data_IF_435777451765
#
_entry.id   IF_435777451765
#
_cell.length_a   1.000
_cell.length_b   1.000
_cell.length_c   1.000
_cell.angle_alpha   90.00
_cell.angle_beta   90.00
_cell.angle_gamma   90.00
#
_symmetry.space_group_name_H-M   'P 1'
#
loop_
_entity.id
_entity.type
_entity.pdbx_description
1 polymer ?
#
# COMPACT_ATOMS: atom_id res chain seq x y z
N UNK A 1 -31.44 -19.12 -8.51
CA UNK A 1 -30.54 -19.73 -7.59
C UNK A 1 -31.72 -19.56 -6.04
N UNK A 2 -32.06 -20.14 -5.77
CA UNK A 2 -32.75 -20.22 -4.49
C UNK A 2 -31.71 -20.64 -3.12
N UNK A 3 -32.56 -20.55 -1.83
CA UNK A 3 -31.20 -20.10 -0.61
C UNK A 3 -31.08 -21.64 -0.24
N UNK A 4 -31.49 -23.03 -1.01
CA UNK A 4 -30.88 -24.03 -0.62
C UNK A 4 -29.51 -24.58 -1.46
N UNK A 5 -29.87 -23.94 -3.15
CA UNK A 5 -28.81 -24.17 -4.02
C UNK A 5 -28.08 -22.89 -3.88
N UNK A 6 -28.11 -21.83 -3.39
CA UNK A 6 -27.19 -21.08 -2.75
C UNK A 6 -26.45 -21.50 -1.41
N UNK A 7 -26.76 -22.42 -0.09
CA UNK A 7 -26.09 -22.76 0.57
C UNK A 7 -25.54 -24.40 0.22
N UNK A 8 -25.41 -24.97 -0.74
CA UNK A 8 -24.96 -25.95 -1.73
C UNK A 8 -23.87 -25.69 -1.88
N UNK A 9 -23.84 -24.65 -3.13
CA UNK A 9 -22.60 -24.13 -3.62
C UNK A 9 -22.11 -22.84 -2.87
N UNK A 10 -22.11 -22.62 -1.91
CA UNK A 10 -21.33 -21.71 -0.72
C UNK A 10 -20.46 -23.20 -0.51
N UNK A 11 -20.82 -24.19 0.47
CA UNK A 11 -19.96 -25.25 0.73
C UNK A 11 -19.04 -25.71 -0.23
N UNK A 12 -19.74 -25.92 -1.71
CA UNK A 12 -18.26 -26.54 -1.97
C UNK A 12 -17.31 -25.32 -2.50
N UNK A 13 -17.67 -23.78 -2.32
CA UNK A 13 -16.39 -22.67 -2.25
C UNK A 13 -15.85 -22.95 -1.26
N UNK A 14 -16.72 -23.20 0.04
CA UNK A 14 -15.68 -23.03 1.15
C UNK A 14 -14.51 -24.21 1.49
N UNK A 15 -14.93 -25.48 0.66
CA UNK A 15 -14.27 -26.26 0.62
C UNK A 15 -12.90 -25.89 -0.06
N UNK A 16 -13.28 -25.15 -1.68
CA UNK A 16 -12.62 -25.23 -2.76
C UNK A 16 -11.10 -23.70 -2.17
N UNK A 17 -12.17 -23.02 -1.33
CA UNK A 17 -11.00 -22.39 -0.57
C UNK A 17 -10.26 -22.75 0.40
N UNK A 18 -10.68 -23.18 1.28
CA UNK A 18 -9.80 -23.96 2.49
C UNK A 18 -8.91 -24.97 1.33
N UNK A 19 -8.97 -25.42 0.44
CA UNK A 19 -7.83 -26.33 0.08
C UNK A 19 -7.19 -25.53 -0.98
N UNK A 20 -7.70 -24.38 -1.44
CA UNK A 20 -6.25 -23.19 -2.24
C UNK A 20 -5.91 -23.00 -0.76
N UNK A 21 -6.18 -22.46 -0.01
CA UNK A 21 -5.12 -21.90 1.29
C UNK A 21 -3.76 -22.50 1.41
N UNK A 22 -4.63 -24.33 1.61
CA UNK A 22 -3.62 -25.41 1.86
C UNK A 22 -2.42 -25.23 0.84
N UNK A 23 -2.91 -25.66 -0.76
CA UNK A 23 -1.62 -25.90 -1.75
C UNK A 23 -1.31 -24.73 -2.39
N UNK A 24 -2.00 -23.23 -2.39
CA UNK A 24 -1.07 -22.35 -3.00
C UNK A 24 0.31 -22.55 -3.14
N UNK A 25 1.03 -23.26 -1.74
CA UNK A 25 2.25 -23.22 -2.15
C UNK A 25 3.46 -24.04 -2.90
N UNK A 26 2.17 -24.96 -3.36
CA UNK A 26 3.07 -25.78 -4.34
C UNK A 26 2.51 -25.97 -5.59
N UNK A 27 1.98 -24.31 -6.03
CA UNK A 27 1.25 -24.33 -7.54
C UNK A 27 2.18 -23.56 -8.22
N UNK A 28 2.70 -23.08 -9.10
CA UNK A 28 3.55 -22.31 -9.84
C UNK A 28 2.85 -20.81 -9.39
N UNK A 29 4.25 -19.61 -8.97
CA UNK A 29 3.97 -18.37 -8.17
C UNK A 29 3.07 -17.62 -9.59
N UNK A 30 3.40 -17.87 -10.58
CA UNK A 30 3.15 -16.75 -11.87
C UNK A 30 2.50 -18.11 -13.11
N UNK A 31 1.76 -17.46 -13.63
CA UNK A 31 0.99 -18.00 -14.67
C UNK A 31 2.03 -18.44 -15.70
N UNK A 32 1.83 -19.16 -16.68
CA UNK A 32 2.56 -20.29 -17.90
C UNK A 32 1.93 -19.40 -19.13
N UNK A 33 0.69 -17.83 -19.64
CA UNK A 33 -0.21 -17.74 -20.40
C UNK A 33 0.50 -16.69 -20.88
N UNK A 34 0.22 -16.82 -22.34
CA UNK A 34 0.20 -15.30 -23.14
C UNK A 34 -0.82 -14.47 -23.09
N UNK A 35 -0.31 -13.30 -23.48
CA UNK A 35 -1.38 -11.97 -23.85
C UNK A 35 -2.11 -12.16 -24.99
N UNK A 36 -3.82 -12.70 -24.20
CA UNK A 36 -5.05 -12.72 -25.11
C UNK A 36 -4.97 -14.70 -24.89
N UNK A 37 -4.43 -15.47 -24.09
CA UNK A 37 -5.05 -16.95 -23.90
C UNK A 37 -6.58 -17.06 -23.41
N UNK A 38 -6.45 -15.78 -22.05
CA UNK A 38 -7.69 -16.22 -21.00
C UNK A 38 -8.55 -15.57 -22.15
N UNK A 39 -8.85 -14.24 -22.74
CA UNK A 39 -9.49 -13.69 -23.66
C UNK A 39 -10.12 -14.67 -24.70
N UNK A 40 -9.16 -15.15 -25.74
CA UNK A 40 -9.68 -16.36 -26.73
C UNK A 40 -10.39 -17.61 -25.55
N UNK A 41 -10.23 -18.02 -24.37
CA UNK A 41 -10.83 -19.00 -23.87
C UNK A 41 -12.89 -18.04 -23.57
N UNK A 42 -12.96 -17.10 -23.19
CA UNK A 42 -13.88 -16.04 -23.05
C UNK A 42 -14.73 -15.71 -24.53
N UNK A 43 -16.28 -16.28 -24.38
CA UNK A 43 -16.99 -15.93 -25.28
C UNK A 43 -17.41 -14.88 -25.26
N UNK A 44 -17.29 -14.32 -27.01
CA UNK A 44 -17.32 -13.14 -27.63
C UNK A 44 -18.52 -12.18 -27.70
N UNK A 45 -19.19 -12.96 -26.32
CA UNK A 45 -20.77 -11.62 -26.14
C UNK A 45 -21.12 -12.76 -25.06
N UNK A 46 -22.46 -11.62 -24.01
CA UNK A 46 -22.57 -12.28 -23.29
C UNK A 46 -24.28 -13.10 -23.82
N UNK A 47 -23.81 -14.21 -22.39
CA UNK A 47 -25.02 -15.74 -22.70
C UNK A 47 -26.72 -15.29 -22.80
N UNK A 48 -27.42 -15.33 -23.67
CA UNK A 48 -29.25 -14.79 -23.58
C UNK A 48 -29.43 -15.41 -22.34
N UNK A 49 -28.93 -16.61 -21.94
CA UNK A 49 -29.98 -17.16 -21.08
C UNK A 49 -28.34 -17.18 -19.97
N UNK A 50 -29.50 -17.49 -18.62
CA UNK A 50 -28.57 -17.46 -17.43
C UNK A 50 -27.92 -19.22 -17.27
N UNK A 51 -26.69 -19.30 -16.61
CA UNK A 51 -25.93 -20.77 -17.28
C UNK A 51 -25.87 -21.45 -15.32
N UNK A 52 -25.83 -22.94 -15.49
CA UNK A 52 -26.00 -23.15 -14.15
C UNK A 52 -24.78 -23.10 -13.76
N UNK A 53 -24.73 -23.11 -11.98
CA UNK A 53 -23.34 -22.80 -11.19
C UNK A 53 -22.23 -23.31 -11.40
N UNK A 54 -22.63 -24.97 -11.59
CA UNK A 54 -21.71 -25.80 -11.99
C UNK A 54 -20.78 -25.64 -13.08
N UNK A 55 -21.44 -25.28 -14.15
CA UNK A 55 -20.70 -24.68 -15.47
C UNK A 55 -19.91 -23.54 -15.34
N UNK A 56 -20.12 -22.73 -14.25
CA UNK A 56 -19.19 -21.33 -14.34
C UNK A 56 -18.44 -21.40 -13.08
N UNK A 57 -18.03 -22.43 -12.48
CA UNK A 57 -17.07 -22.95 -10.80
C UNK A 57 -16.08 -23.81 -11.87
N UNK A 58 -16.99 -24.37 -13.20
CA UNK A 58 -16.06 -25.17 -13.86
C UNK A 58 -15.07 -24.37 -14.69
N UNK A 59 -15.82 -23.48 -15.30
CA UNK A 59 -14.80 -22.74 -16.02
C UNK A 59 -14.05 -21.04 -15.10
N UNK A 60 -13.94 -21.29 -14.66
CA UNK A 60 -13.80 -20.37 -13.40
C UNK A 60 -12.13 -21.23 -13.23
N UNK A 61 -12.29 -22.70 -12.70
CA UNK A 61 -11.56 -23.57 -12.54
C UNK A 61 -10.47 -23.86 -13.97
N UNK A 62 -10.47 -24.42 -15.21
CA UNK A 62 -10.70 -24.59 -16.17
C UNK A 62 -10.06 -23.30 -16.96
N UNK A 63 -10.26 -21.98 -17.33
CA UNK A 63 -9.92 -20.61 -17.60
C UNK A 63 -9.05 -19.67 -16.91
N UNK A 64 -9.69 -19.52 -15.79
CA UNK A 64 -9.74 -18.36 -15.04
C UNK A 64 -8.10 -18.31 -13.86
N UNK A 65 -8.47 -19.86 -13.17
CA UNK A 65 -7.10 -20.09 -12.21
C UNK A 65 -6.12 -20.34 -12.91
N UNK A 66 -5.82 -21.28 -14.31
CA UNK A 66 -4.33 -21.10 -15.12
C UNK A 66 -3.56 -19.90 -15.31
N UNK A 67 -4.39 -18.50 -15.88
CA UNK A 67 -4.25 -17.11 -16.05
C UNK A 67 -3.98 -16.30 -14.04
N UNK A 68 -4.31 -17.10 -13.43
CA UNK A 68 -3.79 -16.32 -11.79
C UNK A 68 -2.30 -15.90 -11.69
N UNK A 69 -1.92 -14.96 -11.02
CA UNK A 69 -0.47 -14.88 -10.24
C UNK A 69 -0.70 -14.98 -8.73
N UNK A 70 -0.48 -16.11 -8.53
CA UNK A 70 -0.59 -16.06 -6.61
C UNK A 70 -0.02 -15.20 -6.00
N UNK A 71 -0.35 -14.58 -5.37
CA UNK A 71 0.21 -13.10 -4.74
C UNK A 71 0.11 -14.42 -3.35
N UNK A 72 -0.70 -14.80 -2.98
CA UNK A 72 -0.34 -15.49 -1.54
C UNK A 72 0.42 -16.56 -1.34
N UNK A 73 1.11 -16.80 -2.78
CA UNK A 73 2.18 -18.02 -2.40
C UNK A 73 3.01 -17.31 -1.81
N UNK A 74 3.95 -18.17 -0.96
CA UNK A 74 5.18 -18.04 0.37
C UNK A 74 6.19 -17.46 -0.26
N UNK A 75 6.46 -17.76 -2.04
CA UNK A 75 7.85 -17.19 -2.67
C UNK A 75 7.07 -16.18 -3.57
N UNK A 76 6.40 -15.91 -3.27
CA UNK A 76 5.99 -14.07 -3.54
C UNK A 76 6.35 -13.27 -2.96
N UNK A 77 7.89 -12.53 -3.63
CA UNK A 77 8.63 -11.83 -3.15
C UNK A 77 9.02 -10.56 -4.02
N UNK A 78 7.78 -10.27 -4.82
CA UNK A 78 7.69 -9.50 -5.86
C UNK A 78 6.90 -7.70 -5.02
N UNK A 79 7.06 -6.80 -5.25
CA UNK A 79 6.59 -5.82 -5.22
C UNK A 79 6.22 -5.39 -3.58
N UNK A 80 4.86 -5.10 -3.17
CA UNK A 80 4.88 -5.34 -1.98
C UNK A 80 3.67 -6.36 -1.71
N UNK A 81 3.48 -7.41 -0.42
CA UNK A 81 2.73 -7.86 -0.36
C UNK A 81 1.39 -7.32 -0.45
N UNK A 82 0.45 -8.56 -0.66
CA UNK A 82 -1.24 -7.78 -1.35
C UNK A 82 -2.01 -9.05 -0.03
N UNK A 83 -1.64 -8.95 0.88
CA UNK A 83 -2.05 -9.88 1.98
C UNK A 83 -3.43 -10.47 1.90
N UNK A 84 -3.57 -11.66 2.40
CA UNK A 84 -4.95 -11.45 3.23
C UNK A 84 -5.41 -13.10 3.82
N UNK A 85 -6.38 -13.36 4.68
CA UNK A 85 -6.10 -14.11 5.34
C UNK A 85 -7.69 -15.18 5.90
N UNK A 86 -7.74 -15.71 6.38
CA UNK A 86 -8.95 -16.95 6.69
C UNK A 86 -10.32 -16.28 7.40
N UNK A 87 -10.57 -15.37 7.95
CA UNK A 87 -10.98 -13.91 9.34
C UNK A 87 -10.74 -13.28 8.37
N UNK A 88 -10.25 -12.49 6.98
CA UNK A 88 -10.23 -11.32 6.55
C UNK A 88 -11.43 -11.53 5.34
N UNK A 89 -11.03 -12.84 4.64
CA UNK A 89 -11.83 -13.67 3.67
C UNK A 89 -13.52 -13.93 4.09
N UNK A 90 -13.51 -14.65 5.26
CA UNK A 90 -14.58 -14.96 6.03
C UNK A 90 -15.46 -13.56 6.14
N UNK A 91 -14.83 -12.75 6.71
CA UNK A 91 -15.70 -11.24 7.10
C UNK A 91 -16.31 -10.38 5.50
N UNK A 92 -15.40 -11.04 4.48
CA UNK A 92 -15.78 -10.28 2.93
C UNK A 92 -16.90 -10.87 2.35
N UNK A 93 -16.92 -12.18 3.04
CA UNK A 93 -18.47 -12.73 2.31
C UNK A 93 -19.80 -12.55 3.20
N UNK A 94 -19.60 -12.10 4.08
CA UNK A 94 -20.42 -11.68 5.25
C UNK A 94 -20.88 -9.92 4.50
N UNK A 95 -19.49 -9.54 4.33
CA UNK A 95 -19.85 -8.07 3.62
C UNK A 95 -21.24 -8.08 2.59
N UNK A 96 -19.96 -8.90 1.60
CA UNK A 96 -20.68 -9.17 0.10
C UNK A 96 -23.01 -9.77 0.69
N UNK A 97 -22.72 -10.35 1.19
CA UNK A 97 -24.14 -11.37 2.13
C UNK A 97 -24.82 -9.82 2.40
N UNK A 98 -23.98 -9.24 3.52
CA UNK A 98 -25.32 -7.77 3.81
C UNK A 98 -25.88 -6.99 2.83
N UNK A 99 -24.85 -6.57 1.50
CA UNK A 99 -25.26 -5.86 0.30
C UNK A 99 -25.47 -3.70 1.00
N UNK A 100 -24.01 -4.03 2.52
CA UNK A 100 -24.31 -2.96 3.09
C UNK A 100 -23.75 -1.72 2.72
N UNK A 101 -24.38 -0.33 2.65
CA UNK A 101 -23.72 0.81 2.13
C UNK A 101 -23.51 1.73 3.16
N UNK A 102 -22.20 2.16 3.63
CA UNK A 102 -21.30 2.60 4.61
C UNK A 102 -21.13 3.93 4.51
N UNK A 103 -22.16 4.49 3.29
CA UNK A 103 -22.02 6.34 2.92
C UNK A 103 -22.15 7.20 4.27
N UNK A 104 -23.12 6.58 5.42
CA UNK A 104 -23.52 7.43 6.78
C UNK A 104 -24.25 6.90 7.77
N UNK A 105 -24.17 7.42 8.65
CA UNK A 105 -24.83 6.75 10.10
C UNK A 105 -25.94 6.24 9.61
N UNK A 106 -27.05 6.57 9.30
CA UNK A 106 -28.25 6.45 9.24
C UNK A 106 -28.66 5.23 7.78
N UNK A 107 -27.53 5.17 7.27
CA UNK A 107 -27.58 3.80 6.16
C UNK A 107 -27.37 2.40 6.52
N UNK A 108 -26.25 2.54 7.68
CA UNK A 108 -25.10 1.65 8.05
C UNK A 108 -24.70 2.23 9.76
N UNK A 109 -25.70 1.86 10.51
CA UNK A 109 -25.35 2.74 12.20
C UNK A 109 -23.96 1.88 12.90
N UNK A 110 -24.12 0.52 12.44
CA UNK A 110 -23.31 -0.88 12.77
C UNK A 110 -21.91 -0.87 11.66
N UNK A 111 -21.87 -0.01 10.76
CA UNK A 111 -20.65 -0.27 10.00
C UNK A 111 -20.05 1.03 10.23
N UNK A 112 -20.87 2.33 10.61
CA UNK A 112 -20.32 3.26 10.60
C UNK A 112 -19.74 3.62 12.32
N UNK A 113 -20.29 3.09 13.26
CA UNK A 113 -19.66 3.09 14.39
C UNK A 113 -18.36 1.98 14.79
N UNK A 114 -18.21 0.88 13.70
CA UNK A 114 -17.42 0.26 14.06
C UNK A 114 -16.48 0.23 13.30
N UNK A 115 -16.53 1.39 11.88
CA UNK A 115 -15.16 1.64 11.69
C UNK A 115 -14.50 3.22 11.99
N UNK A 116 -15.54 4.02 12.75
CA UNK A 116 -14.60 4.32 14.21
C UNK A 116 -13.75 3.52 15.57
N UNK A 117 -14.21 2.91 15.80
CA UNK A 117 -13.93 2.10 16.68
C UNK A 117 -12.70 1.14 16.30
N UNK A 118 -12.52 0.78 14.79
CA UNK A 118 -11.42 0.08 14.21
C UNK A 118 -10.32 1.31 13.90
N UNK A 119 -10.93 2.80 13.53
CA UNK A 119 -9.68 3.41 13.33
C UNK A 119 -8.91 4.07 14.73
N UNK A 120 -9.56 4.10 15.97
CA UNK A 120 -9.31 4.61 17.02
C UNK A 120 -8.71 2.94 17.44
N UNK A 121 -8.38 1.76 17.50
CA UNK A 121 -7.84 0.47 17.75
C UNK A 121 -6.26 0.95 16.51
N UNK A 122 -6.59 1.02 15.62
CA UNK A 122 -5.34 1.52 14.51
C UNK A 122 -4.50 1.87 15.14
N UNK A 123 -5.52 3.24 15.47
CA UNK A 123 -4.53 4.67 16.04
C UNK A 123 -3.35 4.68 17.22
N UNK A 124 -3.83 3.94 18.34
CA UNK A 124 -3.40 2.79 19.52
C UNK A 124 -2.18 2.26 19.08
N UNK A 125 -2.75 1.02 18.35
CA UNK A 125 -2.27 0.24 18.25
C UNK A 125 -0.55 0.73 17.16
N UNK A 126 -0.47 1.90 16.39
CA UNK A 126 0.94 2.42 15.75
C UNK A 126 0.89 3.51 16.29
N UNK A 127 0.52 4.15 17.77
CA UNK A 127 0.79 4.95 18.40
C UNK A 127 0.84 6.30 18.00
N UNK A 128 -0.15 6.74 17.09
CA UNK A 128 -0.80 8.10 17.16
C UNK A 128 -1.04 9.10 18.25
N UNK A 129 -0.88 9.66 18.24
CA UNK A 129 -1.26 11.30 18.76
C UNK A 129 -3.02 10.63 19.26
N UNK A 130 -3.61 10.91 20.64
CA UNK A 130 -4.87 11.19 20.86
C UNK A 130 -5.73 12.09 19.48
N UNK A 131 -5.15 13.09 19.39
CA UNK A 131 -5.56 14.23 18.42
C UNK A 131 -5.65 13.69 17.15
N UNK A 132 -5.70 12.63 16.22
CA UNK A 132 -5.53 11.87 15.27
C UNK A 132 -7.17 11.12 14.95
N UNK A 133 -7.90 11.78 13.94
CA UNK A 133 -8.86 10.94 13.59
C UNK A 133 -9.05 10.36 12.34
N UNK A 134 -9.80 9.20 12.11
CA UNK A 134 -9.49 8.45 10.82
C UNK A 134 -10.78 7.52 10.00
N UNK A 135 -10.06 7.43 9.03
CA UNK A 135 -10.81 6.95 7.69
C UNK A 135 -10.72 5.96 7.21
N UNK A 136 -11.42 4.55 6.64
CA UNK A 136 -10.80 3.38 6.28
C UNK A 136 -10.93 3.88 4.37
N UNK A 137 -10.20 4.35 3.91
CA UNK A 137 -10.01 4.61 2.07
C UNK A 137 -9.46 2.98 1.47
N UNK A 138 -9.78 3.25 0.22
CA UNK A 138 -9.50 1.89 -0.55
C UNK A 138 -7.89 1.62 -0.91
N UNK A 139 -7.47 2.74 -0.92
CA UNK A 139 -5.83 2.47 -1.41
C UNK A 139 -5.26 3.96 -0.70
N UNK A 140 -3.68 3.53 -0.49
CA UNK A 140 -2.83 4.98 0.26
C UNK A 140 -2.87 5.85 -1.32
N UNK A 141 -2.91 5.74 -2.63
CA UNK A 141 -3.64 6.71 -3.95
C UNK A 141 -4.47 7.35 -3.78
N UNK A 142 -5.44 7.08 -3.00
CA UNK A 142 -6.23 7.73 -2.54
C UNK A 142 -6.68 8.63 -1.57
N UNK A 143 -6.04 8.30 -0.59
CA UNK A 143 -5.91 9.00 0.67
C UNK A 143 -4.33 9.82 0.52
N UNK A 144 -3.12 9.60 -0.19
CA UNK A 144 -2.80 11.10 -0.81
C UNK A 144 -2.89 11.99 -1.14
N UNK A 145 -4.34 11.58 -2.53
CA UNK A 145 -5.05 12.86 -3.10
C UNK A 145 -5.94 13.17 -2.25
N UNK A 146 -6.43 12.82 -1.05
CA UNK A 146 -7.18 13.46 -0.24
C UNK A 146 -6.26 14.44 0.41
N UNK A 147 -5.20 13.77 0.85
CA UNK A 147 -4.55 14.77 1.68
C UNK A 147 -4.01 16.08 0.80
N UNK A 148 -3.32 15.47 -0.16
CA UNK A 148 -3.30 17.17 -0.91
C UNK A 148 -4.18 17.64 -1.31
N UNK A 149 -5.73 17.31 -1.55
CA UNK A 149 -6.67 18.24 -1.45
C UNK A 149 -7.09 19.25 -0.45
N UNK A 150 -7.17 18.59 1.04
CA UNK A 150 -7.33 19.06 2.27
C UNK A 150 -6.03 19.77 2.48
N UNK A 151 -4.85 20.01 2.32
CA UNK A 151 -3.97 21.12 1.77
C UNK A 151 -3.78 22.20 1.03
N UNK A 152 -4.53 21.96 -0.12
CA UNK A 152 -4.39 22.99 -0.96
C UNK A 152 -5.88 23.40 -0.54
N UNK A 153 -6.77 22.91 -0.24
CA UNK A 153 -8.33 24.04 0.54
C UNK A 153 -7.18 24.55 1.95
N UNK A 154 -6.72 24.12 2.83
CA UNK A 154 -6.37 25.03 3.67
C UNK A 154 -5.46 25.93 3.47
N UNK A 155 -4.73 25.85 2.86
CA UNK A 155 -3.79 27.19 2.42
C UNK A 155 -4.24 28.27 1.64
N UNK A 156 -5.93 27.95 0.51
CA UNK A 156 -5.84 28.78 0.10
C UNK A 156 -7.35 29.40 0.21
N UNK A 157 -7.86 29.04 1.99
CA UNK A 157 -8.65 29.47 2.78
C UNK A 157 -10.33 28.56 2.14
N UNK A 158 -10.23 27.64 1.43
CA UNK A 158 -11.25 26.82 1.10
C UNK A 158 -11.28 28.02 -0.57
N UNK A 159 -10.84 28.56 -1.01
CA UNK A 159 -11.42 28.97 -2.03
C UNK A 159 -10.85 28.69 -3.70
N UNK A 160 -10.08 27.78 -3.35
CA UNK A 160 -9.41 26.90 -4.69
C UNK A 160 -11.04 25.67 -4.78
N UNK A 161 -11.81 25.24 -3.62
CA UNK A 161 -13.01 24.26 -3.75
C UNK A 161 -13.98 25.34 -4.66
N UNK A 162 -14.15 26.24 -4.36
CA UNK A 162 -15.47 27.32 -4.22
C UNK A 162 -15.43 28.39 -5.82
N UNK A 163 -13.94 28.45 -6.14
CA UNK A 163 -13.68 29.50 -7.02
C UNK A 163 -12.80 28.95 -8.12
N UNK A 164 -12.02 27.52 -8.04
CA UNK A 164 -11.20 27.26 -8.93
C UNK A 164 -9.86 27.47 -8.90
N UNK A 165 -8.76 27.00 -8.82
CA UNK A 165 -7.12 27.34 -8.94
C UNK A 165 -7.07 28.44 -9.37
N UNK A 166 -6.99 28.96 -10.64
CA UNK A 166 -6.87 30.22 -10.84
C UNK A 166 -7.25 31.35 -10.33
N UNK A 167 -8.05 31.04 -9.55
CA UNK A 167 -8.72 32.45 -8.12
C UNK A 167 -8.16 32.72 -7.14
N UNK A 168 -7.26 31.38 -6.26
CA UNK A 168 -6.54 31.55 -5.46
C UNK A 168 -5.34 32.53 -5.40
N UNK A 169 -4.49 33.45 -6.70
CA UNK A 169 -3.64 34.53 -6.35
C UNK A 169 -2.23 33.85 -6.86
N UNK A 170 -1.98 33.17 -6.07
CA UNK A 170 -0.48 32.63 -6.29
C UNK A 170 -0.69 30.80 -6.42
N UNK A 171 0.30 30.50 -7.61
CA UNK A 171 0.61 29.26 -7.29
C UNK A 171 1.14 28.12 -6.28
N UNK A 172 0.45 27.02 -6.27
CA UNK A 172 0.68 26.16 -5.06
C UNK A 172 2.14 25.19 -5.46
N UNK A 173 2.93 24.82 -4.66
CA UNK A 173 4.00 24.04 -4.96
C UNK A 173 3.53 22.86 -3.94
N UNK A 174 4.40 21.47 -4.37
CA UNK A 174 4.37 20.59 -3.27
C UNK A 174 5.29 19.66 -3.77
N UNK A 175 6.27 18.72 -2.28
CA UNK A 175 7.72 18.86 -2.41
C UNK A 175 7.52 17.12 -1.76
N UNK A 176 8.24 15.95 -2.18
CA UNK A 176 8.03 14.98 -2.06
C UNK A 176 9.85 14.90 -2.73
N UNK A 177 10.03 13.60 -1.89
CA UNK A 177 11.64 12.73 -2.17
C UNK A 177 11.51 12.49 -3.57
N UNK A 178 12.64 11.84 -4.21
CA UNK A 178 12.87 11.60 -5.44
C UNK A 178 12.49 10.17 -5.35
N UNK A 179 12.73 8.96 -4.18
CA UNK A 179 11.68 8.16 -4.26
C UNK A 179 10.60 7.77 -3.66
N UNK A 180 9.86 8.39 -4.03
CA UNK A 180 8.65 8.50 -3.48
C UNK A 180 7.44 7.90 -4.49
N UNK A 181 6.25 7.44 -3.90
CA UNK A 181 5.48 6.64 -4.49
C UNK A 181 5.01 7.23 -5.97
N UNK A 182 4.65 6.73 -7.01
CA UNK A 182 3.72 7.71 -8.69
C UNK A 182 2.86 8.16 -7.94
N UNK A 183 1.52 7.73 -6.88
CA UNK A 183 0.54 8.44 -6.07
C UNK A 183 0.89 9.71 -5.89
N UNK A 184 1.90 10.15 -5.61
CA UNK A 184 1.96 11.63 -5.42
C UNK A 184 1.88 12.26 -6.61
N UNK A 185 2.74 12.14 -8.11
CA UNK A 185 2.90 12.36 -9.01
C UNK A 185 1.20 12.67 -9.57
N UNK A 186 0.56 11.50 -9.53
CA UNK A 186 -0.76 11.07 -9.75
C UNK A 186 -1.81 12.21 -9.13
N UNK A 187 -1.79 12.03 -8.04
CA UNK A 187 -2.70 13.17 -6.97
C UNK A 187 -1.96 14.84 -7.09
N UNK A 188 -1.38 14.82 -7.41
CA UNK A 188 -0.78 16.30 -7.82
C UNK A 188 -1.31 16.65 -9.31
N UNK A 189 -1.63 15.84 -10.21
CA UNK A 189 -1.99 16.17 -11.46
C UNK A 189 -3.65 16.08 -10.90
N UNK A 190 -4.13 15.39 -10.62
CA UNK A 190 -5.66 15.50 -10.23
C UNK A 190 -6.15 16.44 -9.12
N UNK A 191 -5.02 16.89 -8.24
CA UNK A 191 -5.50 17.91 -7.11
C UNK A 191 -5.13 19.15 -8.15
N UNK A 192 -4.91 19.39 -9.67
CA UNK A 192 -4.91 19.88 -10.40
C UNK A 192 -3.28 21.41 -9.86
N UNK A 193 -2.64 20.95 -8.79
CA UNK A 193 -1.44 21.72 -8.86
C UNK A 193 -0.12 21.96 -10.55
N UNK A 194 -0.40 20.78 -11.02
CA UNK A 194 0.51 20.64 -12.75
C UNK A 194 1.77 19.80 -11.89
N UNK A 195 2.30 19.19 -12.85
CA UNK A 195 3.40 18.49 -12.26
C UNK A 195 4.72 19.35 -12.27
N UNK A 196 4.80 20.58 -12.76
CA UNK A 196 5.90 21.30 -13.17
C UNK A 196 5.89 22.00 -11.35
N UNK A 197 4.95 21.68 -10.67
CA UNK A 197 4.47 22.34 -9.09
C UNK A 197 5.36 21.51 -8.14
N UNK A 198 5.48 20.33 -8.66
CA UNK A 198 5.74 19.24 -7.84
C UNK A 198 7.38 19.13 -7.47
N UNK A 199 7.96 19.83 -6.91
CA UNK A 199 9.43 19.56 -6.39
C UNK A 199 10.06 18.15 -5.63
N UNK A 200 11.10 17.23 -6.34
CA UNK A 200 11.24 16.09 -6.29
C UNK A 200 12.71 16.60 -5.16
N UNK A 201 12.60 16.55 -4.25
CA UNK A 201 13.82 16.58 -3.38
C UNK A 201 14.70 15.31 -3.57
N UNK A 202 16.31 15.80 -3.49
CA UNK A 202 17.24 15.06 -3.21
C UNK A 202 17.30 14.07 -2.36
N UNK A 203 17.79 12.83 -2.59
CA UNK A 203 17.85 12.12 -1.04
C UNK A 203 19.47 11.74 -0.94
N UNK A 204 19.70 11.38 0.62
CA UNK A 204 20.98 11.07 0.94
C UNK A 204 21.46 9.82 0.28
N UNK A 205 22.98 8.78 1.15
CA UNK A 205 22.92 7.49 0.75
C UNK A 205 21.88 6.80 1.02
N UNK A 206 21.46 6.87 1.90
CA UNK A 206 20.37 6.04 2.32
C UNK A 206 18.86 5.56 1.83
N UNK A 207 18.79 7.13 0.38
CA UNK A 207 17.74 7.09 -0.21
C UNK A 207 16.40 7.64 0.87
N UNK A 208 16.72 8.25 1.74
CA UNK A 208 16.40 9.23 2.31
C UNK A 208 15.90 10.88 2.13
N UNK A 209 14.66 11.53 2.07
CA UNK A 209 14.97 12.60 1.91
C UNK A 209 15.91 13.57 2.42
N UNK A 210 16.29 14.56 1.57
CA UNK A 210 17.41 15.53 2.39
C UNK A 210 16.93 16.66 3.17
N UNK A 211 16.57 17.05 4.03
CA UNK A 211 15.74 17.92 4.94
C UNK A 211 16.38 19.64 4.34
N UNK A 212 17.64 19.52 4.17
CA UNK A 212 18.65 20.95 4.02
C UNK A 212 18.18 21.12 2.36
N UNK A 213 17.85 20.22 0.96
CA UNK A 213 16.88 20.57 0.22
C UNK A 213 15.98 20.63 0.41
N UNK A 214 14.91 20.16 0.84
CA UNK A 214 13.57 20.61 1.45
C UNK A 214 13.51 22.02 1.78
N UNK A 215 14.36 22.12 2.62
CA UNK A 215 14.16 23.56 3.28
C UNK A 215 14.72 24.88 2.28
N UNK A 216 15.55 24.51 1.16
CA UNK A 216 16.20 25.27 -0.21
C UNK A 216 15.07 25.51 -0.96
N UNK A 217 14.44 24.37 -1.51
CA UNK A 217 13.03 24.63 -2.09
C UNK A 217 12.30 25.18 -1.34
N UNK A 218 11.79 24.95 -0.25
CA UNK A 218 10.63 25.81 -0.03
C UNK A 218 11.08 27.00 0.29
N UNK A 219 12.10 27.73 0.44
CA UNK A 219 12.75 28.68 0.79
C UNK A 219 12.95 29.93 -0.56
N UNK A 220 13.19 29.13 -2.20
CA UNK A 220 13.16 29.24 -3.29
C UNK A 220 11.90 29.68 -3.57
N UNK A 221 11.07 28.65 -3.34
CA UNK A 221 9.54 28.63 -4.04
C UNK A 221 9.08 30.13 -3.32
N UNK A 222 9.16 30.30 -2.22
CA UNK A 222 8.62 31.46 -1.42
C UNK A 222 9.07 32.72 -2.11
N UNK A 223 10.33 32.94 -1.78
CA UNK A 223 11.27 34.10 -2.95
C UNK A 223 10.57 34.57 -4.13
N UNK A 224 10.25 33.23 -4.82
CA UNK A 224 9.56 33.67 -6.08
C UNK A 224 8.05 33.65 -6.06
N UNK A 225 7.55 33.99 -5.10
CA UNK A 225 6.33 34.28 -4.85
C UNK A 225 5.49 33.15 -5.05
N UNK A 226 5.41 31.81 -5.27
CA UNK A 226 4.76 30.77 -5.25
C UNK A 226 4.84 29.81 -3.72
N UNK A 227 3.56 29.03 -3.54
CA UNK A 227 3.19 28.87 -2.12
C UNK A 227 3.22 27.33 -1.69
N UNK A 228 4.06 27.45 -1.13
CA UNK A 228 4.02 25.87 -0.41
C UNK A 228 2.99 25.66 0.33
N UNK A 229 2.29 24.12 -0.36
CA UNK A 229 0.91 23.83 0.34
C UNK A 229 1.27 22.56 1.58
N UNK A 230 1.86 21.37 0.27
CA UNK A 230 2.09 19.99 1.07
C UNK A 230 3.54 19.71 0.84
N UNK A 231 4.25 18.66 1.94
CA UNK A 231 5.28 17.93 2.03
C UNK A 231 4.30 16.29 1.84
N UNK A 232 5.22 15.69 0.89
CA UNK A 232 4.68 14.54 1.41
C UNK A 232 6.07 13.79 1.47
N UNK A 233 6.27 13.27 2.80
CA UNK A 233 7.05 12.61 3.35
C UNK A 233 7.02 10.96 3.28
N UNK A 234 7.60 9.67 3.31
CA UNK A 234 7.29 8.45 3.34
C UNK A 234 8.47 7.81 4.57
N UNK A 235 7.33 7.22 5.08
CA UNK A 235 8.06 5.90 5.66
C UNK A 235 8.19 4.51 5.07
N UNK A 236 9.02 3.79 4.47
CA UNK A 236 9.59 2.54 3.78
C UNK A 236 8.87 3.24 2.39
N UNK A 237 9.97 4.10 1.56
CA UNK A 237 10.21 4.39 0.28
C UNK A 237 9.80 2.89 -0.50
N UNK A 238 8.89 2.83 -2.00
CA UNK A 238 8.58 2.20 -2.56
C UNK A 238 10.22 1.15 -3.19
N UNK A 239 11.07 1.87 -3.29
CA UNK A 239 12.54 1.36 -4.22
C UNK A 239 13.03 0.54 -2.93
N UNK A 240 13.33 0.72 -1.95
CA UNK A 240 14.37 0.63 -0.87
C UNK A 240 13.90 0.97 0.51
N UNK A 241 12.81 0.60 0.47
CA UNK A 241 11.64 1.46 2.30
C UNK A 241 13.08 2.20 3.06
N UNK A 242 13.49 3.32 2.82
CA UNK A 242 14.02 4.28 3.45
C UNK A 242 13.25 4.67 4.19
N UNK A 243 13.40 5.58 4.99
CA UNK A 243 12.87 6.29 6.05
C UNK A 243 13.30 7.62 5.99
N UNK A 244 12.02 8.62 5.78
CA UNK A 244 12.32 10.44 5.48
C UNK A 244 12.46 10.70 7.05
N UNK A 245 13.19 11.50 7.77
CA UNK A 245 13.81 12.10 8.52
C UNK A 245 12.93 13.19 9.46
N UNK A 246 11.24 12.19 9.45
CA UNK A 246 10.30 12.91 10.09
C UNK A 246 10.29 14.30 11.19
N UNK A 247 11.00 14.29 11.83
CA UNK A 247 11.33 15.13 13.00
C UNK A 247 12.08 16.49 12.34
N UNK A 248 13.11 16.36 11.50
CA UNK A 248 13.55 17.62 10.77
C UNK A 248 12.52 18.44 9.50
N UNK A 249 11.86 17.17 8.78
CA UNK A 249 10.67 17.69 7.91
C UNK A 249 9.59 18.49 8.83
N UNK A 250 8.83 18.32 9.61
CA UNK A 250 8.35 18.31 10.85
C UNK A 250 8.43 19.80 11.17
N UNK A 251 9.81 19.74 11.85
CA UNK A 251 10.15 21.00 11.92
C UNK A 251 10.24 22.22 10.90
N UNK A 252 10.60 22.01 9.47
CA UNK A 252 10.44 22.85 7.87
C UNK A 252 9.12 23.08 8.19
N UNK A 253 8.27 22.07 7.75
CA UNK A 253 6.87 22.22 7.51
C UNK A 253 5.97 23.64 8.66
N UNK A 254 6.23 22.92 9.91
CA UNK A 254 6.08 23.95 10.70
C UNK A 254 6.23 25.45 10.94
N UNK A 255 8.10 25.52 10.92
CA UNK A 255 7.92 27.24 10.23
C UNK A 255 7.61 27.56 9.17
N UNK A 256 7.14 27.12 8.11
CA UNK A 256 6.41 27.59 6.95
C UNK A 256 5.10 27.56 6.47
N UNK A 257 4.54 26.56 7.59
CA UNK A 257 2.87 26.49 7.79
C UNK A 257 2.30 25.59 6.39
N UNK A 258 3.06 24.64 5.84
CA UNK A 258 3.36 23.76 5.00
C UNK A 258 2.74 22.46 5.89
N UNK A 259 1.43 21.69 5.05
CA UNK A 259 1.07 20.45 5.71
C UNK A 259 1.77 19.18 5.12
N UNK A 260 2.51 18.78 6.52
CA UNK A 260 2.56 17.28 6.35
C UNK A 260 1.94 16.04 5.89
N UNK A 261 1.86 15.37 5.16
CA UNK A 261 1.58 13.94 4.87
C UNK A 261 2.78 12.55 4.83
N UNK A 262 2.21 11.93 5.60
CA UNK A 262 3.24 10.96 5.94
C UNK A 262 2.63 9.85 4.87
N UNK A 263 3.45 9.21 4.30
CA UNK A 263 3.05 8.48 3.43
C UNK A 263 3.71 6.66 3.73
N UNK A 264 3.13 6.16 4.63
CA UNK A 264 3.63 4.72 5.00
C UNK A 264 2.96 3.46 5.00
N UNK A 265 2.38 3.71 3.83
CA UNK A 265 1.62 2.70 2.93
C UNK A 265 2.13 1.18 3.15
N UNK A 266 3.36 1.16 3.04
CA UNK A 266 3.96 -0.55 3.45
C UNK A 266 4.31 -0.70 4.81
N UNK A 267 5.29 0.22 5.44
CA UNK A 267 5.66 0.12 6.91
C UNK A 267 4.69 0.17 7.84
N UNK A 268 3.67 1.38 8.01
CA UNK A 268 3.05 1.81 8.83
C UNK A 268 2.46 0.59 9.36
N UNK A 269 2.12 -0.60 9.01
CA UNK A 269 2.05 -1.64 9.57
C UNK A 269 2.80 -1.73 10.87
N UNK A 270 4.18 -1.70 10.53
CA UNK A 270 5.39 -2.43 11.35
C UNK A 270 5.48 -1.43 12.95
N UNK A 271 5.00 0.10 12.73
CA UNK A 271 4.69 1.01 13.93
C UNK A 271 3.96 -0.02 15.36
N UNK A 272 3.12 -1.06 14.99
CA UNK A 272 2.58 -1.79 16.06
C UNK A 272 3.80 -2.40 16.45
N UNK A 273 4.95 -2.83 15.99
CA UNK A 273 5.86 -3.12 17.11
C UNK A 273 6.82 -2.40 17.41
N UNK A 274 6.69 -2.17 18.78
CA UNK A 274 7.43 -1.44 19.63
C UNK A 274 9.02 -0.98 19.28
N UNK A 275 9.63 -2.22 19.44
CA UNK A 275 10.95 -1.99 18.43
C UNK A 275 11.10 -1.58 17.63
N UNK A 276 10.14 -1.17 16.49
CA UNK A 276 10.82 -0.50 15.46
C UNK A 276 9.62 0.82 15.01
N UNK A 277 9.41 1.46 16.34
CA UNK A 277 8.64 2.56 16.52
C UNK A 277 9.79 3.90 16.04
N UNK A 278 10.72 3.57 16.68
CA UNK A 278 11.53 5.16 16.29
C UNK A 278 11.95 5.31 15.20
N UNK A 279 11.44 4.20 13.90
CA UNK A 279 11.51 4.62 12.69
C UNK A 279 10.19 5.71 12.24
N UNK A 280 9.82 5.64 13.22
CA UNK A 280 8.40 6.74 12.72
C UNK A 280 8.23 8.06 13.51
N UNK A 281 9.57 8.74 14.25
CA UNK A 281 9.73 9.08 15.40
C UNK A 281 9.18 10.59 14.63
N UNK A 282 8.71 11.47 15.08
CA UNK A 282 8.37 12.91 14.19
C UNK A 282 6.86 12.73 13.84
N UNK A 283 6.40 11.46 13.52
CA UNK A 283 4.86 11.39 12.94
C UNK A 283 3.75 11.77 13.84
N UNK A 284 4.00 12.22 15.29
CA UNK A 284 2.89 12.76 15.89
C UNK A 284 2.83 14.56 15.21
N UNK A 285 3.96 15.12 14.56
CA UNK A 285 3.99 16.33 14.20
C UNK A 285 2.50 16.16 12.53
N UNK A 286 2.57 15.60 12.00
CA UNK A 286 2.23 15.65 10.67
C UNK A 286 0.80 15.93 11.13
N UNK A 287 0.42 16.56 9.41
CA UNK A 287 -0.90 16.50 9.41
C UNK A 287 -2.04 15.70 9.26
N UNK A 288 -1.44 14.67 8.38
CA UNK A 288 -1.79 13.21 8.00
C UNK A 288 -1.07 12.26 7.62
N UNK A 289 -1.26 11.39 8.39
CA UNK A 289 -0.77 9.59 7.74
C UNK A 289 -1.65 8.74 7.43
N UNK A 290 -1.33 8.23 6.54
CA UNK A 290 -1.53 6.55 5.96
C UNK A 290 -0.73 5.35 5.76
N UNK A 291 -1.48 4.32 6.18
CA UNK A 291 -0.84 2.56 5.90
C UNK A 291 -1.73 2.18 5.49
N UNK A 292 -1.46 0.98 4.95
CA UNK A 292 -2.25 -0.24 4.21
C UNK A 292 -2.69 -1.66 5.08
N UNK A 293 -3.15 -1.90 6.10
CA UNK A 293 -3.91 -2.97 6.46
C UNK A 293 -3.64 -4.01 5.33
N UNK A 294 -4.36 -3.87 4.38
CA UNK A 294 -4.46 -5.02 3.12
C UNK A 294 -3.28 -5.49 2.42
N UNK A 295 -1.50 -4.24 3.06
CA UNK A 295 -0.09 -4.79 2.78
C UNK A 295 0.29 -5.72 3.18
N UNK A 296 0.37 -5.57 4.91
CA UNK A 296 1.33 -6.19 6.31
C UNK A 296 0.08 -6.45 7.31
N UNK A 297 -0.88 -6.15 7.45
CA UNK A 297 -2.08 -6.74 8.59
C UNK A 297 -2.71 -7.87 8.09
N UNK A 298 -2.09 -8.62 6.90
CA UNK A 298 -3.44 -10.04 6.87
C UNK A 298 -4.61 -9.83 6.27
N UNK A 299 -5.00 -8.31 5.87
CA UNK A 299 -7.01 -8.16 5.55
C UNK A 299 -6.33 -7.74 4.16
N UNK A 300 -7.49 -8.52 3.43
CA UNK A 300 -7.76 -8.34 2.08
C UNK A 300 -8.18 -7.58 1.37
N UNK A 301 -7.32 -7.56 0.20
CA UNK A 301 -7.63 -5.50 -0.39
C UNK A 301 -8.84 -5.59 -0.97
N UNK A 302 -9.31 -4.30 -0.76
CA UNK A 302 -9.00 -3.20 -0.21
C UNK A 302 -9.35 -2.63 1.12
N UNK A 303 -8.06 -2.44 2.16
CA UNK A 303 -8.38 -1.43 3.13
C UNK A 303 -6.87 -0.33 3.15
N UNK A 304 -7.34 1.00 3.30
CA UNK A 304 -5.94 1.73 3.56
C UNK A 304 -6.33 2.57 4.78
N UNK A 305 -6.03 2.74 6.07
CA UNK A 305 -6.38 3.63 7.27
C UNK A 305 -5.42 4.92 6.92
N UNK A 306 -6.48 5.72 6.64
CA UNK A 306 -5.98 7.48 6.37
C UNK A 306 -6.10 8.18 7.87
N UNK A 307 -5.43 8.46 8.76
CA UNK A 307 -5.50 9.68 9.48
C UNK A 307 -4.98 10.93 9.26
N UNK A 308 -5.88 12.17 10.06
CA UNK A 308 -5.46 13.60 10.05
C UNK A 308 -5.99 14.25 11.13
N UNK A 309 -4.97 15.15 11.83
CA UNK A 309 -5.38 15.53 12.61
C UNK A 309 -6.23 16.64 13.19
N UNK A 310 -7.18 17.43 11.65
CA UNK A 310 -7.73 18.63 11.43
C UNK A 310 -8.87 17.81 10.58
N UNK A 311 -9.82 17.59 11.55
CA UNK A 311 -11.15 16.37 11.40
C UNK A 311 -12.23 17.83 10.32
N UNK A 312 -12.07 19.03 10.96
CA UNK A 312 -13.33 20.10 10.25
C UNK A 312 -12.25 20.21 9.18
N UNK A 313 -11.19 20.06 8.66
CA UNK A 313 -10.20 20.90 7.67
C UNK A 313 -10.84 19.80 6.18
N UNK A 314 -10.67 18.15 6.74
CA UNK A 314 -10.89 17.25 6.08
C UNK A 314 -12.36 17.42 5.67
N UNK A 315 -13.38 17.03 6.54
CA UNK A 315 -14.71 17.49 6.15
C UNK A 315 -15.55 18.61 5.28
N UNK A 316 -14.60 19.89 5.51
CA UNK A 316 -14.81 20.80 4.82
C UNK A 316 -14.17 20.88 3.78
N UNK A 317 -13.50 19.99 3.34
CA UNK A 317 -12.57 19.83 1.68
C UNK A 317 -13.89 19.22 0.99
N UNK A 318 -14.89 18.35 1.36
CA UNK A 318 -15.15 16.84 0.52
C UNK A 318 -16.80 17.25 0.97
N UNK A 319 -17.14 17.46 1.68
CA UNK A 319 -18.37 18.00 2.50
C UNK A 319 -19.80 18.61 1.37
N UNK A 320 -20.01 18.09 0.62
CA UNK A 320 -21.65 17.85 -0.28
C UNK A 320 -22.64 17.61 -0.20
N UNK A 321 -23.75 18.32 0.70
CA UNK A 321 -24.97 17.82 1.50
C UNK A 321 -25.99 18.20 0.46
N UNK A 322 -26.26 17.63 -0.83
CA UNK A 322 -27.61 17.75 -1.21
C UNK A 322 -28.63 17.42 0.18
N UNK A 323 -30.06 18.09 -0.13
CA UNK A 323 -31.33 17.52 0.46
C UNK A 323 -31.60 16.24 0.76
N UNK A 324 -31.64 15.45 0.09
CA UNK A 324 -31.62 14.01 0.22
C UNK A 324 -31.01 13.39 0.66
N UNK A 325 -29.62 13.93 1.09
CA UNK A 325 -28.82 13.08 2.05
C UNK A 325 -28.75 13.63 3.38
N UNK A 326 -29.62 14.78 4.00
CA UNK A 326 -30.10 15.20 5.23
C UNK A 326 -30.32 14.15 6.11
N UNK A 327 -30.29 14.11 7.68
CA UNK A 327 -30.92 13.55 8.43
C UNK A 327 -30.57 14.33 9.87
N UNK A 328 -31.97 13.66 10.31
CA UNK A 328 -31.55 14.50 11.80
C UNK A 328 -30.59 14.31 13.02
N UNK A 329 -30.05 13.38 12.36
CA UNK A 329 -28.96 13.28 13.23
C UNK A 329 -27.77 13.50 13.14
N UNK A 330 -27.41 14.40 11.66
CA UNK A 330 -26.44 14.65 11.13
C UNK A 330 -25.06 15.57 11.44
N UNK A 331 -25.63 16.53 12.75
CA UNK A 331 -24.86 16.64 14.16
C UNK A 331 -24.35 16.04 15.12
N UNK A 332 -24.86 14.82 15.20
CA UNK A 332 -24.54 14.11 16.43
C UNK A 332 -23.85 12.66 15.50
N UNK A 333 -23.75 12.52 14.91
CA UNK A 333 -22.77 11.41 14.20
C UNK A 333 -22.16 11.85 12.79
N UNK A 334 -20.92 10.48 12.72
CA UNK A 334 -19.92 10.79 11.82
C UNK A 334 -20.89 9.98 10.38
N UNK A 335 -20.60 11.23 9.43
CA UNK A 335 -21.00 10.70 8.22
C UNK A 335 -19.79 10.47 7.45
N UNK A 336 -19.30 9.44 7.06
CA UNK A 336 -17.86 9.17 6.20
C UNK A 336 -17.80 9.44 4.99
N UNK A 337 -19.40 9.64 3.92
CA UNK A 337 -19.44 9.87 2.84
C UNK A 337 -18.59 11.64 2.55
N UNK A 338 -18.79 12.36 3.83
CA UNK A 338 -17.94 13.62 3.85
C UNK A 338 -16.90 13.56 4.02
N UNK A 339 -15.70 12.77 4.13
CA UNK A 339 -14.42 12.74 4.60
C UNK A 339 -13.60 11.70 4.12
N UNK A 340 -14.11 11.95 2.28
CA UNK A 340 -13.18 11.61 0.99
C UNK A 340 -13.91 11.88 0.31
N UNK A 341 -13.20 11.41 -1.51
CA UNK A 341 -13.81 11.50 -2.75
C UNK A 341 -15.49 10.72 -2.68
N UNK A 342 -15.52 9.52 -2.63
CA UNK A 342 -16.38 8.17 -2.31
C UNK A 342 -17.98 8.61 -1.78
N UNK A 343 -19.07 9.07 -2.40
CA UNK A 343 -20.33 8.78 -1.86
C UNK A 343 -20.26 7.32 -1.41
N UNK A 344 -20.22 6.19 -1.92
CA UNK A 344 -20.81 5.07 -1.72
C UNK A 344 -19.77 4.33 -1.18
N UNK A 345 -19.71 3.73 -0.04
CA UNK A 345 -18.77 2.97 0.70
C UNK A 345 -18.35 1.63 0.83
N UNK A 346 -17.27 1.01 0.97
CA UNK A 346 -17.67 -1.13 1.72
C UNK A 346 -17.59 -1.40 2.92
N UNK A 347 -18.64 -1.71 3.52
CA UNK A 347 -18.19 -2.10 5.34
C UNK A 347 -16.77 -2.91 5.25
N UNK A 348 -15.68 -1.91 5.03
CA UNK A 348 -13.84 -2.61 5.33
C UNK A 348 -13.68 -2.23 6.74
N UNK A 349 -14.60 -2.14 7.33
CA UNK A 349 -14.40 -2.28 8.92
C UNK A 349 -14.60 -3.78 9.56
N UNK A 350 -15.52 -4.55 9.23
CA UNK A 350 -15.79 -5.48 9.41
C UNK A 350 -14.39 -6.97 9.21
N UNK A 351 -14.41 -6.39 8.27
CA UNK A 351 -12.63 -7.55 7.83
C UNK A 351 -11.70 -6.87 8.51
N UNK A 352 -11.25 -6.02 8.85
CA UNK A 352 -10.03 -5.51 9.58
C UNK A 352 -10.73 -5.78 11.23
N UNK A 353 -11.67 -5.93 11.38
CA UNK A 353 -12.50 -6.47 12.55
C UNK A 353 -12.08 -7.82 13.30
N UNK A 354 -12.55 -8.61 12.21
CA UNK A 354 -11.78 -10.22 12.56
C UNK A 354 -10.49 -10.18 12.49
N UNK A 355 -10.18 -9.73 11.26
CA UNK A 355 -8.29 -10.14 11.82
C UNK A 355 -7.66 -9.54 13.18
N UNK A 356 -7.85 -8.39 13.29
CA UNK A 356 -7.58 -8.00 14.61
C UNK A 356 -8.17 -8.67 15.93
N UNK A 357 -8.97 -9.52 16.08
CA UNK A 357 -9.90 -9.96 16.82
C UNK A 357 -9.25 -11.82 16.76
N UNK A 358 -9.02 -12.01 15.57
CA UNK A 358 -8.74 -13.62 14.99
C UNK A 358 -7.11 -13.66 15.64
N UNK A 359 -6.86 -12.85 15.38
CA UNK A 359 -4.96 -12.90 15.11
C UNK A 359 -4.47 -12.34 17.01
N UNK A 360 -4.97 -11.16 17.33
CA UNK A 360 -4.61 -10.04 18.42
C UNK A 360 -3.45 -9.25 17.91
N UNK A 361 -2.99 -8.04 18.80
CA UNK A 361 -2.32 -7.56 18.41
C UNK A 361 -0.97 -8.21 18.29
N UNK A 362 -0.55 -9.27 19.14
CA UNK A 362 0.61 -9.83 19.53
C UNK A 362 0.98 -10.87 18.24
N UNK A 363 -0.08 -11.49 17.98
CA UNK A 363 -0.27 -12.08 17.00
C UNK A 363 0.17 -11.66 15.68
N UNK A 364 -0.17 -10.03 15.25
CA UNK A 364 0.08 -9.47 14.02
C UNK A 364 1.75 -8.94 14.52
N UNK A 365 2.12 -9.07 15.44
CA UNK A 365 3.89 -8.62 15.89
C UNK A 365 4.47 -9.21 15.67
N UNK A 366 3.96 -10.44 15.95
CA UNK A 366 5.17 -11.73 15.49
C UNK A 366 5.07 -12.39 14.50
N UNK A 367 4.19 -11.99 13.79
CA UNK A 367 4.28 -12.33 12.28
C UNK A 367 5.31 -11.04 11.53
N UNK A 368 4.97 -9.68 11.82
CA UNK A 368 6.00 -9.44 11.49
C UNK A 368 7.22 -8.78 11.70
N UNK A 369 7.63 -9.30 13.06
CA UNK A 369 9.05 -9.70 13.61
C UNK A 369 9.39 -10.81 13.11
N UNK A 370 8.92 -12.06 12.66
CA UNK A 370 9.35 -12.72 11.57
C UNK A 370 9.77 -12.34 10.15
N UNK A 371 9.04 -11.68 9.25
CA UNK A 371 8.97 -10.99 8.23
C UNK A 371 10.67 -9.98 8.29
N UNK A 372 10.57 -9.16 9.24
CA UNK A 372 11.63 -8.54 9.55
C UNK A 372 12.70 -9.24 9.96
N UNK A 373 13.06 -10.23 10.61
CA UNK A 373 14.25 -11.62 10.95
C UNK A 373 14.54 -12.05 9.52
N UNK A 374 13.71 -12.35 8.89
CA UNK A 374 14.20 -12.93 7.87
C UNK A 374 14.51 -12.48 6.96
N UNK A 375 14.21 -11.25 6.45
CA UNK A 375 14.77 -10.00 5.58
C UNK A 375 16.67 -9.62 6.48
N UNK A 376 16.50 -9.68 7.63
CA UNK A 376 17.85 -9.20 8.27
C UNK A 376 18.96 -10.49 7.62
N UNK A 377 18.48 -11.68 8.23
CA UNK A 377 19.20 -12.97 7.41
C UNK A 377 19.44 -12.99 6.01
N UNK A 378 18.60 -12.65 4.93
CA UNK A 378 18.61 -12.59 3.63
C UNK A 378 19.96 -11.56 2.96
N UNK A 379 19.65 -10.30 3.99
CA UNK A 379 20.68 -9.44 3.78
C UNK A 379 22.15 -9.86 4.34
N UNK A 380 22.03 -10.56 5.51
CA UNK A 380 23.25 -11.44 5.99
C UNK A 380 23.91 -12.65 5.08
N UNK A 381 22.97 -13.17 4.14
CA UNK A 381 23.30 -14.07 2.83
C UNK A 381 24.39 -13.62 2.22
N UNK A 382 23.53 -12.06 1.71
CA UNK A 382 23.97 -11.16 0.60
C UNK A 382 25.31 -10.77 0.82
N UNK A 383 25.74 -10.14 2.27
CA UNK A 383 26.72 -9.83 2.64
C UNK A 383 27.84 -10.46 2.71
N UNK A 384 27.38 -11.17 3.45
CA UNK A 384 28.32 -12.75 3.54
C UNK A 384 29.08 -13.42 1.82
N UNK A 385 27.94 -13.10 0.59
CA UNK A 385 28.70 -13.71 -0.31
C UNK A 385 29.60 -12.64 -1.13
N UNK A 386 30.83 -12.69 -1.70
CA UNK A 386 31.56 -12.14 -2.08
C UNK A 386 31.59 -11.15 -3.49
N UNK A 387 30.07 -12.09 -4.08
CA UNK A 387 29.94 -11.32 -5.89
C UNK A 387 28.58 -11.15 -5.64
N UNK A 388 27.88 -10.80 -4.54
CA UNK A 388 26.94 -10.00 -4.26
C UNK A 388 26.56 -8.66 -3.07
N UNK A 389 26.45 -7.46 -3.86
CA UNK A 389 26.51 -6.52 -2.96
C UNK A 389 24.58 -6.37 -2.14
N UNK A 390 25.11 -5.53 -0.95
CA UNK A 390 24.07 -4.99 -0.56
C UNK A 390 23.52 -3.34 -1.50
N UNK A 391 22.68 -3.62 -1.85
CA UNK A 391 22.43 -1.71 -2.41
C UNK A 391 21.52 -0.77 -1.33
N UNK A 392 20.97 -1.05 -0.29
CA UNK A 392 20.32 -0.21 0.70
C UNK A 392 19.94 -0.80 1.86
N UNK A 393 19.95 -0.04 2.79
CA UNK A 393 19.15 -0.26 4.57
C UNK A 393 18.34 -1.36 4.76
N UNK A 394 18.14 -2.57 5.15
CA UNK A 394 17.40 -3.31 5.25
C UNK A 394 16.05 -3.21 6.56
N UNK A 395 15.26 -1.95 7.04
CA UNK A 395 14.69 -1.71 8.37
C UNK A 395 13.74 -2.96 8.02
N UNK A 396 13.03 -3.21 6.92
CA UNK A 396 11.71 -3.72 7.34
C UNK A 396 11.95 -4.77 6.27
N UNK A 397 10.73 -5.88 6.20
CA UNK A 397 10.85 -6.67 5.26
C UNK A 397 11.22 -6.95 3.26
N UNK A 398 12.30 -5.87 3.21
CA UNK A 398 13.03 -5.33 1.61
C UNK A 398 13.77 -5.88 1.99
N UNK A 399 14.64 -6.55 1.30
CA UNK A 399 16.27 -6.43 0.51
C UNK A 399 16.47 -5.93 -0.42
N UNK A 400 17.13 -5.15 -0.82
CA UNK A 400 17.23 -4.54 -2.27
C UNK A 400 19.17 -4.83 -2.56
N UNK A 401 19.59 -5.94 -3.31
CA UNK A 401 21.09 -6.32 -3.55
C UNK A 401 21.26 -6.53 -5.19
N UNK A 402 22.53 -6.90 -5.91
CA UNK A 402 22.76 -6.95 -7.00
C UNK A 402 23.75 -7.95 -6.98
N UNK A 403 23.66 -8.76 -8.04
CA UNK A 403 24.61 -10.20 -8.36
C UNK A 403 26.11 -9.09 -8.81
N UNK A 404 27.77 -9.08 -8.00
CA UNK A 404 28.39 -8.10 -8.67
C UNK A 404 30.12 -8.89 -8.62
N UNK A 405 30.05 -9.60 -9.51
CA UNK A 405 30.88 -10.86 -9.77
C UNK A 405 32.38 -9.37 -10.37
N UNK A 406 33.74 -9.92 -9.90
CA UNK A 406 34.56 -8.72 -10.00
C UNK A 406 35.26 -8.14 -11.45
N UNK A 407 35.64 -7.39 -11.65
CA UNK A 407 36.33 -7.05 -12.90
C UNK A 407 35.19 -6.57 -13.80
N UNK A 408 34.16 -6.36 -13.89
CA UNK A 408 32.59 -5.71 -14.47
C UNK A 408 32.24 -4.57 -14.11
N UNK A 409 31.89 -3.85 -15.36
CA UNK A 409 31.20 -2.28 -15.28
C UNK A 409 30.09 -2.24 -14.78
N UNK A 410 29.62 -1.13 -14.45
CA UNK A 410 28.45 -1.11 -13.79
C UNK A 410 27.39 -1.64 -14.72
N UNK A 411 27.35 -1.28 -15.74
CA UNK A 411 26.50 -1.30 -17.31
C UNK A 411 26.30 -3.07 -17.71
N UNK A 412 27.50 -4.19 -17.41
CA UNK A 412 27.81 -4.89 -17.76
C UNK A 412 27.03 -5.70 -16.60
N UNK A 413 27.27 -4.85 -15.45
CA UNK A 413 26.59 -5.68 -13.64
C UNK A 413 24.88 -5.71 -14.03
N UNK A 414 24.48 -4.65 -14.21
CA UNK A 414 23.15 -3.84 -14.77
C UNK A 414 22.75 -4.98 -15.86
N UNK A 415 22.81 -5.65 -16.53
CA UNK A 415 22.42 -6.21 -17.77
C UNK A 415 22.67 -8.29 -17.27
N UNK A 416 23.73 -7.87 -16.28
CA UNK A 416 23.88 -9.34 -16.00
C UNK A 416 22.63 -9.40 -14.90
N UNK A 417 22.10 -8.51 -13.90
CA UNK A 417 20.98 -8.69 -13.50
C UNK A 417 20.14 -8.85 -14.02
N UNK A 418 19.85 -8.29 -14.78
CA UNK A 418 18.46 -8.31 -15.55
C UNK A 418 18.44 -9.76 -15.95
N UNK A 419 19.62 -10.63 -16.72
CA UNK A 419 18.97 -11.61 -16.83
C UNK A 419 18.69 -13.35 -15.70
N UNK A 420 19.72 -12.60 -14.74
CA UNK A 420 19.47 -13.02 -13.06
C UNK A 420 18.40 -13.35 -13.33
N UNK A 421 17.51 -12.22 -13.03
CA UNK A 421 15.95 -11.83 -12.21
C UNK A 421 14.71 -12.75 -13.40
N UNK A 422 15.52 -12.59 -14.73
CA UNK A 422 14.67 -13.09 -15.93
C UNK A 422 14.72 -14.52 -15.71
N UNK A 423 16.11 -15.40 -15.17
CA UNK A 423 16.33 -16.48 -15.09
C UNK A 423 15.64 -16.90 -14.03
N UNK A 424 15.67 -16.42 -13.24
CA UNK A 424 15.11 -17.20 -11.38
C UNK A 424 13.32 -17.16 -11.71
N UNK A 425 12.92 -15.86 -12.03
CA UNK A 425 10.89 -15.52 -12.06
C UNK A 425 10.93 -16.73 -13.30
N UNK A 426 11.68 -17.35 -14.49
CA UNK A 426 11.23 -18.25 -15.37
C UNK A 426 11.15 -19.85 -14.97
N UNK A 427 11.77 -20.16 -13.73
CA UNK A 427 11.29 -21.25 -12.99
C UNK A 427 10.22 -20.92 -11.86
N UNK A 428 9.50 -19.63 -12.01
CA UNK A 428 7.84 -20.23 -11.26
C UNK A 428 7.69 -20.19 -10.18
N UNK A 429 8.86 -20.95 -9.32
CA UNK A 429 9.21 -21.32 -7.97
C UNK A 429 9.14 -20.02 -7.03
N UNK A 430 9.33 -19.00 -7.29
CA UNK A 430 9.79 -17.60 -6.70
C UNK A 430 9.47 -16.68 -7.55
N UNK A 431 8.83 -15.24 -6.97
CA UNK A 431 9.10 -14.25 -8.19
C UNK A 431 9.71 -13.39 -7.46
N UNK A 432 10.16 -12.28 -8.01
CA UNK A 432 11.18 -10.81 -7.62
C UNK A 432 10.96 -10.17 -8.56
N UNK A 433 11.10 -8.58 -8.38
CA UNK A 433 11.00 -7.69 -9.03
C UNK A 433 12.60 -6.48 -8.99
N UNK A 434 12.42 -5.47 -9.62
CA UNK A 434 13.85 -5.10 -9.58
C UNK A 434 13.43 -3.45 -8.97
N UNK A 435 14.20 -2.72 -9.03
CA UNK A 435 14.11 -1.16 -9.14
C UNK A 435 15.08 -0.68 -9.92
N UNK A 436 15.75 0.61 -9.70
CA UNK A 436 16.67 1.28 -9.93
C UNK A 436 17.05 1.95 -8.32
N UNK A 437 18.07 2.25 -8.26
CA UNK A 437 18.62 2.92 -7.30
C UNK A 437 19.69 3.20 -7.36
N UNK A 438 20.09 4.53 -7.19
CA UNK A 438 21.21 5.60 -7.64
C UNK A 438 21.54 5.65 -9.48
N UNK A 439 20.46 5.11 -10.51
CA UNK A 439 20.41 4.68 -11.45
C UNK A 439 21.17 3.35 -12.06
N UNK A 440 21.29 2.73 -10.78
CA UNK A 440 22.04 0.97 -10.99
C UNK A 440 20.74 0.32 -10.64
N UNK A 441 20.71 -0.98 -11.78
CA UNK A 441 19.38 -1.97 -11.69
C UNK A 441 19.80 -3.12 -10.56
N UNK A 442 18.86 -2.80 -9.19
CA UNK A 442 19.05 -3.53 -8.55
C UNK A 442 17.75 -4.59 -8.29
N UNK A 443 17.84 -5.66 -7.76
CA UNK A 443 16.93 -6.60 -7.48
C UNK A 443 16.37 -6.73 -6.27
N UNK A 444 15.02 -6.77 -6.23
CA UNK A 444 13.91 -6.38 -5.16
C UNK A 444 13.91 -7.84 -4.65
N UNK A 445 13.47 -8.30 -3.28
CA UNK A 445 13.53 -9.39 -2.62
C UNK A 445 12.64 -9.21 -1.22
N UNK A 446 11.28 -8.94 -1.78
CA UNK A 446 10.22 -8.13 -0.39
C UNK A 446 9.24 -9.56 0.61
N UNK A 447 9.34 -9.65 1.76
CA UNK A 447 9.83 -10.81 2.44
C UNK A 447 8.42 -10.01 3.18
N UNK A 448 6.64 -10.83 2.97
CA UNK A 448 6.18 -10.06 4.01
C UNK A 448 4.39 -10.79 3.33
N UNK A 449 4.43 -12.42 3.05
CA UNK A 449 3.01 -13.09 2.81
C UNK A 449 3.02 -14.01 4.20
N UNK A 450 2.04 -14.20 4.30
CA UNK A 450 1.52 -14.78 5.31
C UNK A 450 2.14 -15.85 5.80
N UNK A 451 2.45 -17.14 4.90
CA UNK A 451 3.12 -18.33 4.50
C UNK A 451 4.32 -18.25 4.70
N UNK A 452 5.09 -17.21 4.42
CA UNK A 452 6.11 -17.17 4.24
C UNK A 452 7.44 -17.39 5.59
N UNK A 453 8.16 -18.58 5.39
CA UNK A 453 8.88 -19.05 6.53
C UNK A 453 10.35 -19.07 6.05
N UNK A 454 11.54 -19.22 6.88
CA UNK A 454 12.47 -19.61 6.53
C UNK A 454 13.08 -20.91 5.00
N UNK A 455 12.61 -21.49 5.41
CA UNK A 455 12.54 -22.51 3.97
C UNK A 455 12.31 -22.09 2.73
N UNK A 456 11.48 -21.31 2.94
CA UNK A 456 11.22 -19.97 1.13
C UNK A 456 12.21 -18.97 1.12
N UNK A 457 12.61 -18.69 1.84
CA UNK A 457 13.95 -17.54 1.82
C UNK A 457 15.09 -18.36 1.21
N UNK A 458 15.19 -19.37 1.77
CA UNK A 458 16.64 -20.19 1.81
C UNK A 458 16.20 -20.91 -0.17
N UNK A 459 15.09 -21.24 0.12
CA UNK A 459 15.11 -21.65 -1.37
C UNK A 459 14.91 -21.10 -2.85
N UNK A 460 14.67 -19.48 -2.39
CA UNK A 460 15.05 -18.84 -3.16
C UNK A 460 16.40 -18.22 -3.48
N UNK A 461 17.01 -17.89 -2.42
CA UNK A 461 18.56 -18.07 -2.21
C UNK A 461 19.27 -19.03 -3.01
N UNK A 462 18.60 -20.03 -2.56
CA UNK A 462 19.72 -20.81 -3.69
C UNK A 462 19.37 -20.53 -5.04
N UNK A 463 18.22 -20.75 -5.60
CA UNK A 463 17.65 -20.31 -6.92
C UNK A 463 18.00 -19.16 -7.46
N UNK A 464 18.71 -18.15 -6.93
CA UNK A 464 19.54 -16.64 -7.14
C UNK A 464 20.87 -17.05 -7.61
N UNK A 465 21.35 -17.88 -6.50
CA UNK A 465 22.81 -17.73 -6.41
C UNK A 465 23.35 -19.14 -7.73
N UNK A 466 22.31 -19.96 -7.78
CA UNK A 466 22.74 -20.87 -8.85
C UNK A 466 22.38 -20.50 -10.49
N UNK A 467 21.29 -19.56 -10.16
CA UNK A 467 21.04 -19.02 -11.75
C UNK A 467 22.15 -17.62 -11.40
N UNK A 468 22.83 -17.18 -11.01
CA UNK A 468 23.88 -16.32 -11.09
C UNK A 468 25.12 -17.00 -11.57
N UNK A 469 25.44 -18.03 -11.01
CA UNK A 469 26.41 -19.24 -11.88
C UNK A 469 26.15 -19.33 -13.38
N UNK A 470 25.03 -19.31 -13.57
CA UNK A 470 24.27 -20.12 -14.69
C UNK A 470 24.64 -18.67 -15.95
N UNK A 471 24.25 -17.47 -15.14
CA UNK A 471 24.42 -16.06 -16.32
C UNK A 471 26.29 -15.79 -16.43
N UNK A 472 26.63 -16.14 -15.79
CA UNK A 472 27.75 -15.99 -15.49
C UNK A 472 29.05 -16.33 -16.97
N UNK A 473 28.34 -17.91 -16.92
CA UNK A 473 29.13 -18.48 -17.91
C UNK A 473 28.44 -18.36 -19.11
#
# INVERSE_FOLDING_TARGET
MNPDEFRQHAHQLADWMADYFRDVGTMPVTPGVQPGDILRQIASGPPEHGEPFQRLFQQFREIIMPGMTHWNHPGWFAYFPANNSPPSVLAEMLTATLGAQCMSWATSPAATELEQAMMEWLRQMVDLPAGFVGAIQDTASTATLVALLSARERVTGHDAGRRGLAATGSPLTVYTSTEAHSSVDKGVKLAGYGLERLRKVPVDASYAMRPDELERAVAADLEAGLTPACVVATVGTTSSTAVDPLPAIAGICRRHGVWLHVDAAYAGSAAIVPELRHLFDGVEHADSFVFNPHKWLLVNFDCSAYFVRDQEALVRTFQVTPEYLRTDQDRDVVNFRDWGIQLGRRFRALKLWFVIRSYGVEGLRVMIRRHVALAQEVAGWVDGDPDFELMAPVPFGLVCFRYRPDGMSDTQVDDLNRRLLARVNAARRVHLTHTQLGGRYVIRMAIGQRETARQHVEEAWSLIRDAAKAVSS
#
